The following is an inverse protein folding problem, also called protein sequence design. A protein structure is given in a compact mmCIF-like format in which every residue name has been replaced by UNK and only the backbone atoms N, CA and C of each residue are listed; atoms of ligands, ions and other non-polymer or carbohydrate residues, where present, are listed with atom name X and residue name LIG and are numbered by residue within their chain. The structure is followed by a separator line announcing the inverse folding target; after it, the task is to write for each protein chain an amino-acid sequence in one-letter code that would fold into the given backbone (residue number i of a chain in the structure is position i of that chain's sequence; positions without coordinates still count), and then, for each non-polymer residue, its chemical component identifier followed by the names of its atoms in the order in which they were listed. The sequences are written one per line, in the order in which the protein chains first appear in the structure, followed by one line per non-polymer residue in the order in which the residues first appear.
data_IF_554501779483
#
_entry.id   IF_554501779483
#
_cell.length_a   1.000
_cell.length_b   1.000
_cell.length_c   1.000
_cell.angle_alpha   90.00
_cell.angle_beta   90.00
_cell.angle_gamma   90.00
#
_symmetry.space_group_name_H-M   'P 1'
#
loop_
_entity.id
_entity.type
_entity.pdbx_description
1 polymer ?
#
# COMPACT_ATOMS: atom_id res chain seq x y z
N UNK A 1 15.03 -5.69 -27.00
CA UNK A 1 14.61 -6.07 -26.06
C UNK A 1 14.66 -7.80 -26.03
N UNK A 2 15.06 -8.54 -24.96
CA UNK A 2 14.86 -10.02 -25.49
C UNK A 2 13.88 -10.57 -24.30
N UNK A 3 12.86 -11.26 -25.13
CA UNK A 3 12.22 -11.56 -24.49
C UNK A 3 12.01 -13.63 -24.15
N UNK A 4 12.20 -13.82 -23.14
CA UNK A 4 11.69 -15.23 -22.48
C UNK A 4 10.52 -15.51 -22.65
N UNK A 5 10.01 -16.53 -23.11
CA UNK A 5 8.23 -16.96 -23.08
C UNK A 5 8.20 -18.30 -22.56
N UNK A 6 7.45 -18.54 -21.33
CA UNK A 6 6.86 -19.73 -21.42
C UNK A 6 5.67 -20.16 -21.43
N UNK A 7 4.89 -21.06 -22.21
CA UNK A 7 3.81 -21.69 -22.80
C UNK A 7 3.69 -23.07 -22.83
N UNK A 8 2.41 -23.62 -22.85
CA UNK A 8 1.88 -24.92 -22.18
C UNK A 8 0.79 -25.59 -23.79
N UNK A 9 1.36 -26.57 -24.33
CA UNK A 9 1.15 -27.15 -25.24
C UNK A 9 0.08 -28.63 -24.62
N UNK A 10 -0.20 -29.08 -25.61
CA UNK A 10 -1.04 -30.37 -24.85
C UNK A 10 -0.31 -31.53 -25.70
N UNK A 11 0.55 -32.63 -25.10
CA UNK A 11 1.15 -33.61 -26.28
C UNK A 11 0.00 -34.59 -26.70
N UNK A 12 0.00 -35.33 -27.71
CA UNK A 12 -1.01 -36.32 -27.84
C UNK A 12 -1.77 -37.39 -27.19
N UNK A 13 -0.77 -37.59 -26.56
CA UNK A 13 -1.44 -38.14 -25.02
C UNK A 13 -1.78 -37.50 -23.87
N UNK A 14 -2.20 -36.39 -24.31
CA UNK A 14 -3.41 -35.21 -23.22
C UNK A 14 -2.08 -34.76 -22.64
N UNK A 15 -0.93 -35.15 -21.89
CA UNK A 15 -0.24 -34.71 -21.16
C UNK A 15 -0.05 -33.04 -21.80
N UNK A 16 0.17 -32.34 -20.55
CA UNK A 16 0.30 -30.36 -20.70
C UNK A 16 2.05 -30.52 -20.39
N UNK A 17 2.74 -30.09 -21.65
CA UNK A 17 4.05 -29.45 -21.54
C UNK A 17 4.23 -28.33 -21.61
N UNK A 18 5.16 -27.86 -20.68
CA UNK A 18 5.56 -26.74 -20.79
C UNK A 18 6.67 -26.39 -21.66
N UNK A 19 6.66 -25.61 -22.52
CA UNK A 19 7.90 -24.94 -23.78
C UNK A 19 8.65 -23.52 -23.32
N UNK A 20 9.24 -23.70 -24.13
CA UNK A 20 10.01 -22.35 -23.19
C UNK A 20 11.01 -21.75 -24.99
N UNK A 21 10.57 -20.58 -25.01
CA UNK A 21 10.99 -19.96 -26.35
C UNK A 21 11.58 -18.58 -25.98
N UNK A 22 12.95 -18.67 -27.00
CA UNK A 22 13.82 -17.32 -26.81
C UNK A 22 13.62 -16.45 -28.23
N UNK A 23 13.63 -15.11 -27.46
CA UNK A 23 13.37 -14.30 -29.28
C UNK A 23 13.52 -12.85 -29.35
N UNK A 24 14.06 -12.10 -30.09
CA UNK A 24 14.33 -10.86 -30.23
C UNK A 24 13.85 -10.09 -31.21
N UNK A 25 12.52 -9.05 -31.16
CA UNK A 25 11.95 -8.82 -32.02
C UNK A 25 10.87 -9.68 -33.20
N UNK A 26 11.90 -9.98 -34.47
CA UNK A 26 10.68 -11.22 -35.28
C UNK A 26 11.74 -12.24 -35.01
N UNK A 27 13.24 -12.14 -34.51
CA UNK A 27 14.12 -13.31 -34.85
C UNK A 27 13.51 -14.57 -33.46
N UNK A 28 13.72 -15.54 -33.73
CA UNK A 28 13.72 -16.75 -32.54
C UNK A 28 14.80 -17.03 -32.16
N UNK A 29 15.66 -16.95 -31.15
CA UNK A 29 16.78 -17.85 -30.89
C UNK A 29 16.90 -18.78 -30.60
N UNK A 30 15.89 -19.18 -30.09
CA UNK A 30 15.42 -20.90 -29.40
C UNK A 30 14.23 -21.12 -29.08
N UNK A 31 13.62 -22.60 -29.20
CA UNK A 31 12.72 -22.69 -28.88
C UNK A 31 12.68 -24.18 -28.56
N UNK A 32 11.99 -24.37 -27.31
CA UNK A 32 12.02 -25.95 -26.75
C UNK A 32 11.31 -27.11 -27.45
N UNK A 33 10.66 -26.62 -28.17
CA UNK A 33 9.68 -27.26 -28.91
C UNK A 33 10.61 -27.60 -30.25
N UNK A 34 11.33 -27.36 -30.74
CA UNK A 34 12.07 -27.54 -32.12
C UNK A 34 13.50 -28.49 -31.64
N UNK A 35 13.28 -28.30 -30.53
CA UNK A 35 14.75 -29.04 -29.82
C UNK A 35 14.12 -30.60 -29.46
N UNK A 36 14.65 -31.84 -30.36
CA UNK A 36 14.34 -33.33 -30.32
C UNK A 36 14.14 -33.84 -28.49
N UNK A 37 15.09 -33.36 -28.15
CA UNK A 37 15.15 -33.33 -26.45
C UNK A 37 14.20 -33.40 -25.23
N UNK A 38 13.66 -31.92 -25.91
CA UNK A 38 12.27 -31.28 -25.41
C UNK A 38 11.02 -30.89 -26.04
N UNK A 39 10.93 -31.50 -27.38
CA UNK A 39 9.64 -31.64 -28.24
C UNK A 39 8.73 -32.39 -27.25
N UNK A 40 9.18 -33.47 -26.89
CA UNK A 40 7.94 -34.66 -26.30
C UNK A 40 7.61 -34.47 -24.61
N UNK A 41 8.76 -33.78 -24.20
CA UNK A 41 9.22 -34.07 -22.95
C UNK A 41 8.16 -32.58 -22.07
N UNK A 42 8.63 -31.89 -23.06
CA UNK A 42 8.45 -30.35 -22.37
C UNK A 42 10.14 -29.57 -21.98
N UNK A 43 10.28 -28.97 -21.48
CA UNK A 43 11.15 -27.40 -21.33
C UNK A 43 12.07 -28.29 -19.34
N UNK A 44 10.61 -28.02 -18.53
CA UNK A 44 10.81 -29.25 -17.20
C UNK A 44 9.76 -29.97 -16.90
N UNK A 45 10.07 -31.01 -16.41
CA UNK A 45 9.51 -32.20 -16.59
C UNK A 45 7.91 -32.21 -15.57
N UNK A 46 8.31 -31.24 -14.55
CA UNK A 46 7.23 -31.04 -14.00
C UNK A 46 5.76 -30.03 -14.29
N UNK A 47 5.85 -29.70 -15.52
CA UNK A 47 5.40 -28.70 -16.50
C UNK A 47 4.99 -28.06 -15.83
N UNK A 48 5.15 -26.94 -14.60
CA UNK A 48 4.76 -25.76 -14.53
C UNK A 48 5.49 -24.50 -14.76
N UNK A 49 4.75 -23.35 -14.98
CA UNK A 49 5.83 -22.19 -14.87
C UNK A 49 6.92 -22.20 -14.14
N UNK A 50 7.63 -21.55 -14.27
CA UNK A 50 9.13 -21.46 -13.22
C UNK A 50 9.29 -20.06 -12.54
N UNK A 51 7.55 -19.94 -12.05
CA UNK A 51 7.17 -18.66 -11.53
C UNK A 51 6.65 -18.92 -10.39
N UNK A 52 6.17 -18.61 -9.29
CA UNK A 52 5.20 -18.69 -8.69
C UNK A 52 5.08 -17.27 -7.70
N UNK A 53 4.11 -16.84 -7.66
CA UNK A 53 3.17 -15.53 -7.21
C UNK A 53 2.73 -15.85 -6.10
N UNK A 54 3.60 -14.98 -4.80
CA UNK A 54 3.06 -14.68 -3.51
C UNK A 54 1.78 -13.78 -3.48
N UNK A 55 0.46 -14.19 -3.69
CA UNK A 55 -0.51 -13.20 -3.18
C UNK A 55 -0.96 -12.68 -1.66
N UNK A 56 -0.81 -11.90 -1.14
CA UNK A 56 -1.48 -10.95 -0.45
C UNK A 56 -2.93 -11.27 0.23
N UNK A 57 -3.30 -10.23 -1.19
CA UNK A 57 -5.14 -10.39 -1.25
C UNK A 57 -4.78 -10.77 -2.34
N UNK A 58 -5.84 -12.32 -2.81
CA UNK A 58 -6.15 -12.37 -4.26
C UNK A 58 -7.51 -11.51 -4.59
N UNK A 59 -7.41 -11.32 -6.18
CA UNK A 59 -8.46 -10.93 -6.83
C UNK A 59 -9.12 -11.36 -7.93
N UNK A 60 -10.59 -11.77 -7.95
CA UNK A 60 -10.58 -12.64 -8.84
C UNK A 60 -10.14 -12.46 -10.73
N UNK A 61 -9.96 -12.58 -11.18
CA UNK A 61 -9.55 -12.92 -12.77
C UNK A 61 -8.60 -12.06 -13.00
N UNK A 62 -7.43 -12.41 -11.62
CA UNK A 62 -6.19 -11.77 -11.99
C UNK A 62 -4.97 -12.42 -11.21
N UNK A 63 -4.19 -13.13 -11.23
CA UNK A 63 -3.28 -14.02 -10.89
C UNK A 63 -2.45 -12.99 -9.53
N UNK A 64 -1.92 -11.78 -10.17
CA UNK A 64 -1.35 -10.98 -9.07
C UNK A 64 -1.67 -10.46 -7.64
N UNK A 65 -3.53 -10.13 -7.86
CA UNK A 65 -3.94 -9.41 -6.49
C UNK A 65 -3.62 -8.57 -6.00
N UNK A 66 -4.08 -8.15 -4.72
CA UNK A 66 -3.54 -6.90 -4.29
C UNK A 66 -2.86 -6.22 -2.89
N UNK A 67 -1.97 -5.89 -2.78
CA UNK A 67 -1.43 -5.13 -1.64
C UNK A 67 -2.29 -4.79 -0.22
N UNK A 68 -1.40 -4.19 0.83
CA UNK A 68 -1.88 -3.07 1.61
C UNK A 68 -2.03 -1.87 1.23
N UNK A 69 -0.99 -1.23 0.08
CA UNK A 69 -0.89 -0.11 -0.05
C UNK A 69 -2.54 0.39 -0.74
N UNK A 70 -2.93 -0.59 -1.41
CA UNK A 70 -4.45 -0.68 -2.50
C UNK A 70 -5.21 -0.36 -1.42
N UNK A 71 -5.84 -1.27 -0.10
CA UNK A 71 -6.68 -1.30 1.13
C UNK A 71 -6.59 0.45 2.09
N UNK A 72 -5.38 0.75 1.99
CA UNK A 72 -5.25 1.61 2.74
C UNK A 72 -5.21 3.29 1.82
N UNK A 73 -5.68 2.84 0.76
CA UNK A 73 -4.93 4.22 -0.29
C UNK A 73 -6.26 5.25 -0.36
N UNK A 74 -7.56 4.63 0.01
CA UNK A 74 -8.44 5.73 0.27
C UNK A 74 -9.05 6.18 1.39
N UNK A 75 -9.00 5.39 2.42
CA UNK A 75 -8.79 6.41 4.02
C UNK A 75 -7.46 6.83 4.14
N UNK A 76 -6.15 6.46 3.77
CA UNK A 76 -5.49 7.86 3.74
C UNK A 76 -5.53 8.85 2.91
N UNK A 77 -6.26 9.08 1.86
CA UNK A 77 -6.31 10.61 0.71
C UNK A 77 -7.71 11.35 1.89
N UNK A 78 -8.70 10.52 2.74
CA UNK A 78 -9.68 11.27 3.29
C UNK A 78 -8.47 12.16 4.16
N UNK A 79 -8.37 11.40 5.45
CA UNK A 79 -6.98 11.53 6.13
C UNK A 79 -6.29 12.91 5.78
N UNK A 80 -5.56 12.77 4.86
CA UNK A 80 -4.64 13.80 4.22
C UNK A 80 -5.73 15.21 3.98
N UNK A 81 -6.84 14.98 2.84
CA UNK A 81 -7.64 16.19 3.05
C UNK A 81 -8.01 16.61 4.25
N UNK A 82 -9.08 15.82 5.13
CA UNK A 82 -9.11 16.61 6.31
C UNK A 82 -8.04 17.44 7.23
N UNK A 83 -6.73 16.76 7.52
CA UNK A 83 -5.97 17.16 7.79
C UNK A 83 -5.48 18.86 6.92
N UNK A 84 -5.35 18.77 5.64
CA UNK A 84 -4.93 20.11 5.13
C UNK A 84 -5.96 20.77 5.01
N UNK A 85 -7.30 20.59 5.22
CA UNK A 85 -8.30 21.71 5.55
C UNK A 85 -8.49 22.14 6.96
N UNK A 86 -7.90 21.21 8.01
CA UNK A 86 -7.58 21.79 9.48
C UNK A 86 -6.40 22.83 9.84
N UNK A 87 -5.81 22.36 8.98
CA UNK A 87 -4.72 22.91 8.84
C UNK A 87 -4.60 24.83 8.37
N UNK A 88 -5.23 24.30 6.74
CA UNK A 88 -5.49 25.35 6.30
C UNK A 88 -6.48 26.40 7.17
N UNK A 89 -7.46 26.18 7.43
CA UNK A 89 -8.45 27.10 8.27
C UNK A 89 -7.70 27.43 9.69
N UNK A 90 -7.03 26.94 10.12
CA UNK A 90 -5.98 27.36 11.31
C UNK A 90 -5.30 28.61 10.69
N UNK A 91 -4.56 28.45 9.92
CA UNK A 91 -4.00 29.38 9.63
C UNK A 91 -4.25 30.09 9.03
N UNK A 92 -5.76 30.57 8.04
CA UNK A 92 -6.88 31.92 7.73
C UNK A 92 -7.50 32.18 9.62
N UNK A 93 -7.66 31.34 10.40
CA UNK A 93 -7.79 31.89 11.83
C UNK A 93 -6.99 32.52 12.24
N UNK A 94 -5.65 32.04 12.17
CA UNK A 94 -4.58 32.95 12.60
C UNK A 94 -4.48 34.28 12.06
N UNK A 95 -4.66 34.53 10.81
CA UNK A 95 -4.31 35.15 10.07
C UNK A 95 -5.62 36.18 9.89
N UNK A 96 -5.87 37.52 10.36
CA UNK A 96 -6.90 38.69 10.22
C UNK A 96 -6.53 39.15 8.92
N UNK A 97 -7.98 38.90 8.00
CA UNK A 97 -7.52 39.68 7.02
C UNK A 97 -8.82 40.92 6.84
N UNK A 98 -8.79 41.69 6.27
CA UNK A 98 -9.57 42.70 6.05
C UNK A 98 -9.74 42.97 4.51
N UNK A 99 -11.31 43.53 4.62
CA UNK A 99 -11.89 44.17 3.12
C UNK A 99 -11.29 45.41 3.54
N UNK A 100 -11.11 45.91 2.59
CA UNK A 100 -10.65 47.88 2.71
C UNK A 100 -11.20 48.73 1.32
N UNK A 101 -11.96 49.43 0.98
CA UNK A 101 -12.17 50.45 0.38
C UNK A 101 -11.12 51.41 -0.27
N UNK A 102 -11.12 51.21 -1.35
CA UNK A 102 -10.11 51.80 -1.93
C UNK A 102 -9.60 53.16 -2.16
N UNK A 103 -11.22 53.96 -1.09
CA UNK A 103 -11.15 55.39 -1.04
C UNK A 103 -10.53 55.77 0.52
N UNK A 104 -10.24 54.92 1.40
CA UNK A 104 -9.88 54.83 2.66
C UNK A 104 -8.64 55.95 2.97
N UNK A 105 -7.66 55.82 1.92
CA UNK A 105 -6.72 56.58 2.58
C UNK A 105 -5.76 55.80 4.15
N UNK A 106 -6.05 55.05 3.78
CA UNK A 106 -4.70 53.48 5.03
C UNK A 106 -3.66 53.86 4.24
N UNK A 107 -2.44 54.15 5.23
CA UNK A 107 -1.42 53.46 5.20
C UNK A 107 -1.01 52.00 4.98
N UNK A 108 -1.23 51.10 3.70
CA UNK A 108 -0.85 49.88 4.16
C UNK A 108 0.05 48.86 4.67
N UNK A 109 1.37 49.79 4.41
CA UNK A 109 2.41 49.75 4.78
C UNK A 109 2.94 49.46 6.58
N UNK A 110 2.37 50.42 7.18
CA UNK A 110 1.69 50.64 8.26
C UNK A 110 1.00 49.94 8.72
N UNK A 111 -0.26 49.30 8.48
CA UNK A 111 -0.86 48.55 9.06
C UNK A 111 -0.77 46.58 8.81
N UNK A 112 0.32 46.64 7.96
CA UNK A 112 1.04 45.42 7.67
C UNK A 112 2.47 45.07 8.71
N UNK A 113 2.76 46.40 9.07
CA UNK A 113 4.46 46.40 9.97
C UNK A 113 3.16 46.17 11.64
N UNK A 114 3.04 44.96 12.11
CA UNK A 114 2.86 44.66 13.22
C UNK A 114 4.26 45.11 14.34
N UNK A 115 5.04 46.12 13.58
CA UNK A 115 6.27 46.36 14.80
C UNK A 115 5.94 48.05 15.64
N UNK A 116 5.06 48.54 14.33
CA UNK A 116 4.21 50.07 14.86
C UNK A 116 3.54 49.63 15.36
N UNK A 117 3.13 50.38 16.79
CA UNK A 117 1.77 50.41 17.54
C UNK A 117 0.40 51.53 16.73
N UNK A 118 1.11 52.18 15.82
CA UNK A 118 0.31 53.53 15.30
C UNK A 118 0.12 53.14 13.60
N UNK A 119 -0.91 53.60 13.72
CA UNK A 119 -1.08 53.22 12.24
C UNK A 119 -2.07 54.55 11.65
N UNK A 120 -1.65 55.49 10.41
CA UNK A 120 -2.03 56.39 10.33
C UNK A 120 -2.77 56.61 9.26
N UNK A 121 -4.08 57.65 9.28
CA UNK A 121 -5.31 57.01 8.12
C UNK A 121 -5.59 58.94 8.23
N UNK A 122 -5.93 58.94 6.33
CA UNK A 122 -6.03 60.31 5.94
C UNK A 122 -7.59 60.25 6.25
N UNK A 123 -7.78 61.08 6.80
CA UNK A 123 -10.07 61.13 7.33
C UNK A 123 -10.19 60.61 7.84
N UNK A 124 -11.83 60.68 7.93
CA UNK A 124 -12.84 59.88 9.16
C UNK A 124 -12.56 58.65 9.03
N UNK A 125 -12.23 58.35 10.47
CA UNK A 125 -12.27 56.87 10.59
C UNK A 125 -13.83 56.09 10.59
N UNK A 126 -14.39 55.55 9.62
CA UNK A 126 -16.20 54.85 9.58
C UNK A 126 -15.68 53.09 9.29
N UNK A 127 -16.24 53.07 10.35
CA UNK A 127 -16.66 51.21 10.39
C UNK A 127 -17.47 50.72 9.04
N UNK A 128 -17.75 51.02 7.76
CA UNK A 128 -18.30 50.98 6.87
C UNK A 128 -17.07 51.00 5.64
N UNK A 129 -15.46 51.62 5.96
CA UNK A 129 -14.63 51.36 5.18
C UNK A 129 -13.43 50.18 5.39
N UNK A 130 -13.37 49.87 6.50
CA UNK A 130 -12.38 48.84 6.69
C UNK A 130 -13.40 47.34 7.29
N UNK A 131 -13.47 46.45 6.54
CA UNK A 131 -14.37 45.27 7.45
C UNK A 131 -13.83 44.26 7.65
N UNK A 132 -13.46 43.63 9.04
CA UNK A 132 -12.91 42.19 9.08
C UNK A 132 -13.53 40.86 8.52
N UNK A 133 -12.93 40.63 7.86
CA UNK A 133 -13.10 38.88 7.11
C UNK A 133 -13.58 37.82 8.20
N UNK A 134 -14.27 37.62 8.79
CA UNK A 134 -14.09 37.00 9.74
C UNK A 134 -14.10 35.40 9.22
N UNK A 135 -13.28 34.72 10.21
CA UNK A 135 -13.16 32.99 9.00
C UNK A 135 -13.44 32.39 10.93
N UNK A 136 -14.43 31.54 10.60
CA UNK A 136 -14.74 31.01 11.67
C UNK A 136 -14.25 29.81 12.04
N UNK A 137 -13.24 29.53 13.11
CA UNK A 137 -12.76 28.46 13.29
C UNK A 137 -13.63 27.19 12.78
N UNK A 138 -13.10 26.43 12.88
CA UNK A 138 -13.88 24.37 12.45
C UNK A 138 -13.97 24.32 13.97
N UNK A 139 -15.02 23.56 13.85
CA UNK A 139 -15.61 22.82 14.92
C UNK A 139 -15.22 21.97 15.23
N UNK A 140 -14.77 21.27 16.77
CA UNK A 140 -14.25 20.09 16.88
C UNK A 140 -15.15 18.40 16.21
N UNK A 141 -15.79 18.72 15.19
CA UNK A 141 -16.03 17.58 14.54
C UNK A 141 -15.29 17.12 13.63
N UNK A 142 -14.69 17.81 13.21
CA UNK A 142 -13.29 17.87 12.08
C UNK A 142 -12.29 16.82 12.27
N UNK A 143 -11.97 16.97 13.68
CA UNK A 143 -11.09 16.75 14.61
C UNK A 143 -11.55 15.49 14.82
N UNK A 144 -12.47 15.07 15.18
CA UNK A 144 -13.23 13.64 15.59
C UNK A 144 -13.63 12.85 14.40
N UNK A 145 -14.09 13.40 13.29
CA UNK A 145 -14.20 12.61 11.70
C UNK A 145 -12.47 12.35 11.41
N UNK A 146 -11.17 12.90 11.64
CA UNK A 146 -10.39 12.50 11.25
C UNK A 146 -9.72 11.75 12.55
N UNK A 147 -10.02 11.86 13.54
CA UNK A 147 -9.63 10.65 14.32
C UNK A 147 -10.67 9.05 13.69
N UNK A 148 -11.47 9.33 13.76
CA UNK A 148 -12.59 8.15 13.36
C UNK A 148 -11.86 7.67 11.87
N UNK A 149 -11.68 8.31 10.87
CA UNK A 149 -11.22 7.67 10.11
C UNK A 149 -9.38 7.12 10.16
N UNK A 150 -8.71 7.63 10.89
CA UNK A 150 -7.39 6.95 11.77
C UNK A 150 -7.48 5.45 12.14
N UNK A 151 -8.81 5.60 12.87
CA UNK A 151 -9.38 4.38 12.98
C UNK A 151 -9.86 3.03 12.49
N UNK A 152 -10.68 3.93 11.51
CA UNK A 152 -11.13 2.55 10.32
C UNK A 152 -10.03 2.22 9.46
N UNK A 153 -8.88 3.12 9.15
CA UNK A 153 -7.74 2.76 8.46
C UNK A 153 -7.11 1.41 9.58
N UNK A 154 -6.77 1.47 10.53
CA UNK A 154 -6.26 0.65 11.50
C UNK A 154 -6.68 -0.48 11.63
N UNK A 155 -8.51 -0.44 11.61
CA UNK A 155 -9.41 -1.54 11.54
C UNK A 155 -9.18 -2.38 10.95
N UNK A 156 -9.21 -1.56 9.00
CA UNK A 156 -9.17 -1.89 7.57
C UNK A 156 -7.83 -2.48 7.56
N UNK A 157 -6.60 -2.05 7.89
CA UNK A 157 -5.72 -2.70 7.54
C UNK A 157 -4.80 -3.77 9.03
N UNK A 158 -5.85 -4.27 10.07
CA UNK A 158 -5.91 -5.34 10.42
C UNK A 158 -4.44 -5.00 11.57
N UNK A 159 -4.62 -3.56 11.95
CA UNK A 159 -3.04 -2.99 12.89
C UNK A 159 -3.68 -3.05 13.89
N UNK A 160 -4.44 -3.16 15.21
CA UNK A 160 -4.68 -2.72 16.30
C UNK A 160 -3.50 -2.55 17.11
N UNK A 161 -3.84 -1.33 17.81
CA UNK A 161 -2.85 -1.47 19.10
C UNK A 161 -2.33 -2.65 20.48
N UNK A 162 -3.16 -3.60 20.30
CA UNK A 162 -3.12 -4.64 20.92
C UNK A 162 -1.93 -5.60 20.19
N UNK A 163 -1.78 -5.69 18.72
CA UNK A 163 -0.90 -6.40 17.97
C UNK A 163 0.50 -5.50 18.05
N UNK A 164 0.41 -4.62 19.01
CA UNK A 164 1.93 -3.91 18.94
C UNK A 164 2.04 -3.47 20.37
N UNK A 165 1.43 -4.47 21.12
CA UNK A 165 2.06 -4.71 22.89
C UNK A 165 1.35 -4.05 23.38
N UNK A 166 0.30 -2.90 23.18
CA UNK A 166 -0.79 -2.02 23.85
C UNK A 166 -2.02 -2.11 24.55
N UNK A 167 -1.81 -2.80 25.52
CA UNK A 167 -2.73 -3.34 26.58
C UNK A 167 -3.71 -2.37 26.87
N UNK A 168 -5.20 -2.04 26.36
CA UNK A 168 -6.23 -0.67 27.11
C UNK A 168 -5.99 -0.73 28.42
N UNK A 169 -5.87 -0.06 28.84
CA UNK A 169 -6.47 -0.11 30.77
C UNK A 169 -7.30 -0.64 30.90
N UNK A 170 -6.85 -1.55 32.33
CA UNK A 170 -8.19 -2.38 32.61
C UNK A 170 -7.38 -3.59 32.25
N UNK A 171 -7.09 -4.13 31.45
CA UNK A 171 -6.82 -5.66 30.93
C UNK A 171 -5.35 -5.91 31.92
N UNK A 172 -5.64 -6.75 33.08
CA UNK A 172 -4.20 -7.34 34.14
C UNK A 172 -4.23 -8.75 33.96
N UNK A 173 -5.16 -9.36 33.14
CA UNK A 173 -4.93 -10.95 33.39
C UNK A 173 -4.19 -11.43 31.94
N UNK A 174 -3.15 -12.24 32.36
CA UNK A 174 -2.45 -12.57 31.17
C UNK A 174 -2.92 -13.49 30.69
N UNK A 175 -4.09 -13.89 30.82
CA UNK A 175 -4.63 -14.67 29.87
C UNK A 175 -5.91 -14.03 29.03
N UNK A 176 -5.85 -12.92 29.15
CA UNK A 176 -7.27 -12.02 28.80
C UNK A 176 -6.26 -11.00 27.52
N UNK A 177 -5.24 -10.63 28.32
CA UNK A 177 -4.14 -10.24 27.36
C UNK A 177 -3.51 -11.33 25.84
N UNK A 178 -3.55 -12.39 26.46
CA UNK A 178 -3.08 -13.76 25.00
C UNK A 178 -4.12 -14.21 24.25
N UNK A 179 -5.22 -13.84 24.48
CA UNK A 179 -6.46 -14.02 23.89
C UNK A 179 -6.72 -12.98 23.22
N UNK A 180 -6.41 -11.33 23.35
CA UNK A 180 -7.18 -10.14 22.48
C UNK A 180 -5.66 -10.44 21.37
N UNK A 181 -4.44 -11.24 21.93
CA UNK A 181 -3.57 -10.78 20.96
C UNK A 181 -3.61 -11.78 19.80
N UNK A 182 -4.18 -13.12 20.23
CA UNK A 182 -4.70 -13.96 19.70
C UNK A 182 -5.66 -13.83 18.50
N UNK A 183 -6.35 -12.94 18.67
CA UNK A 183 -7.68 -12.20 17.98
C UNK A 183 -7.13 -11.36 16.95
N UNK A 184 -5.92 -10.15 17.62
CA UNK A 184 -5.75 -9.92 16.58
C UNK A 184 -4.75 -10.50 15.33
N UNK A 185 -3.97 -11.53 16.20
CA UNK A 185 -3.14 -11.90 14.98
C UNK A 185 -3.69 -12.53 13.48
N UNK A 186 -4.93 -13.01 13.86
CA UNK A 186 -5.90 -13.66 12.84
C UNK A 186 -5.86 -13.63 11.36
N UNK A 187 -5.93 -12.18 10.98
CA UNK A 187 -5.58 -11.62 10.10
C UNK A 187 -4.31 -12.00 9.51
N UNK A 188 -3.14 -11.84 9.97
CA UNK A 188 -2.02 -11.98 9.80
C UNK A 188 -1.29 -13.43 10.01
N UNK A 189 -2.13 -14.03 9.97
CA UNK A 189 -2.16 -15.78 9.93
C UNK A 189 -2.72 -15.84 8.64
N UNK A 190 -3.72 -15.71 8.19
CA UNK A 190 -4.12 -15.51 6.64
C UNK A 190 -2.93 -15.53 5.50
N UNK A 191 -2.13 -14.27 6.08
CA UNK A 191 -1.60 -13.57 4.84
C UNK A 191 -0.09 -14.68 5.19
N UNK A 192 0.26 -14.77 6.44
CA UNK A 192 1.30 -15.55 6.38
C UNK A 192 1.42 -17.36 5.85
N UNK A 193 0.21 -17.40 5.86
CA UNK A 193 -0.60 -18.82 5.50
C UNK A 193 -0.42 -19.37 4.08
N UNK A 194 -0.60 -17.96 3.18
CA UNK A 194 -0.26 -17.87 2.00
C UNK A 194 0.91 -17.60 1.43
N UNK A 195 1.81 -17.03 2.06
CA UNK A 195 3.46 -17.19 1.89
C UNK A 195 4.17 -18.26 2.12
N UNK A 196 3.37 -19.30 3.29
CA UNK A 196 3.94 -21.21 3.07
C UNK A 196 3.34 -21.42 2.36
N UNK A 197 2.09 -21.57 1.70
CA UNK A 197 1.52 -22.26 0.73
C UNK A 197 2.49 -21.91 -0.60
N UNK A 198 3.01 -20.65 -0.90
CA UNK A 198 3.96 -20.26 -1.66
C UNK A 198 5.27 -20.73 -1.67
N UNK A 199 6.39 -20.55 -0.50
CA UNK A 199 7.25 -21.56 -0.19
C UNK A 199 7.03 -22.78 -0.57
N UNK A 200 6.69 -23.29 -0.08
CA UNK A 200 6.04 -24.65 -0.25
C UNK A 200 6.29 -25.34 -1.55
N UNK A 201 5.02 -24.03 -2.87
CA UNK A 201 5.58 -25.08 -4.19
C UNK A 201 7.01 -24.48 -4.53
N UNK A 202 7.38 -23.15 -4.56
CA UNK A 202 8.79 -23.63 -4.53
C UNK A 202 9.60 -24.74 -4.30
N UNK A 203 9.60 -24.80 -2.81
CA UNK A 203 10.16 -26.06 -2.36
C UNK A 203 10.18 -27.40 -3.19
N UNK A 204 8.77 -27.45 -3.48
CA UNK A 204 8.25 -28.75 -4.45
C UNK A 204 8.69 -28.83 -5.97
N UNK A 205 8.60 -27.32 -6.38
CA UNK A 205 9.61 -27.13 -8.03
C UNK A 205 10.61 -27.62 -7.72
N UNK A 206 11.53 -26.89 -6.79
CA UNK A 206 13.48 -27.43 -6.85
C UNK A 206 13.39 -28.48 -6.57
N UNK A 207 12.59 -29.50 -5.93
CA UNK A 207 13.00 -31.03 -5.48
C UNK A 207 12.54 -31.44 -7.49
N UNK A 208 12.08 -31.38 -8.17
CA UNK A 208 11.95 -31.90 -9.14
C UNK A 208 12.98 -31.32 -10.25
N UNK A 209 13.33 -30.00 -10.24
CA UNK A 209 14.30 -29.62 -11.06
C UNK A 209 15.90 -30.49 -10.84
N UNK A 210 15.82 -30.56 -9.38
CA UNK A 210 17.18 -31.89 -8.69
C UNK A 210 17.00 -32.66 -9.51
N UNK A 211 15.56 -32.97 -9.12
CA UNK A 211 15.51 -34.75 -10.08
C UNK A 211 15.89 -34.61 -11.76
N UNK A 212 15.18 -33.79 -12.73
CA UNK A 212 16.02 -33.07 -13.84
C UNK A 212 17.27 -33.57 -14.23
N UNK A 213 17.73 -32.67 -13.21
CA UNK A 213 19.19 -31.61 -13.84
C UNK A 213 20.51 -32.45 -12.48
N UNK A 214 20.18 -32.98 -11.77
CA UNK A 214 21.30 -33.46 -10.80
C UNK A 214 21.74 -34.86 -11.29
N UNK A 215 22.77 -34.68 -12.01
CA UNK A 215 23.43 -36.09 -12.44
C UNK A 215 24.34 -36.76 -11.65
N UNK A 216 24.42 -36.16 -10.60
CA UNK A 216 25.72 -36.57 -9.65
C UNK A 216 25.25 -36.93 -8.96
N UNK A 217 24.90 -38.46 -7.76
CA UNK A 217 24.87 -38.71 -6.15
C UNK A 217 25.22 -37.99 -5.57
N UNK A 218 24.63 -37.21 -4.42
CA UNK A 218 24.83 -36.69 -3.14
C UNK A 218 24.18 -36.70 -2.41
N UNK A 219 25.30 -37.09 -1.08
CA UNK A 219 24.69 -37.56 0.11
C UNK A 219 24.05 -36.60 0.88
N UNK A 220 23.30 -36.50 1.87
CA UNK A 220 22.84 -35.35 2.69
C UNK A 220 22.42 -35.93 3.90
N UNK A 221 23.00 -35.26 5.02
CA UNK A 221 22.75 -36.10 6.57
C UNK A 221 21.74 -35.45 6.92
N UNK A 222 20.49 -36.34 7.40
CA UNK A 222 19.03 -35.60 7.88
C UNK A 222 19.63 -35.89 9.80
N UNK A 223 19.90 -33.96 9.91
CA UNK A 223 20.26 -34.25 11.47
C UNK A 223 18.55 -33.69 11.94
N UNK A 224 17.81 -34.72 12.82
CA UNK A 224 16.99 -34.58 13.64
C UNK A 224 16.72 -33.67 14.72
#
# INVERSE_FOLDING_TARGET
VVVDWYYKTTSASGKTLLHYAKFVGETLLFASENDPAYRDTGWYDHGLYPVVLDVMFPEKGTPVGFGYVAICKDPQLYIDKLSSNILENSMMTTKKRFFVSDSTGINEEEFLDWSKPLVHVQGELDDRRIKEIVTNPLDDIYVTVAQMKIEEMKDTAANRDVNSGSAGSGVTAAAAIAALQEAGNKASRDMISASYRTHVKINSMCIELIRQFYDETRSFRITG
#
